data_IF_411530369685
#
_entry.id   IF_411530369685
#
_cell.length_a   1.000
_cell.length_b   1.000
_cell.length_c   1.000
_cell.angle_alpha   90.00
_cell.angle_beta   90.00
_cell.angle_gamma   90.00
#
_symmetry.space_group_name_H-M   'P 1'
#
loop_
_entity.id
_entity.type
_entity.pdbx_description
1 polymer ?
#
# COMPACT_ATOMS: atom_id res chain seq x y z
N UNK A 1 -8.52 11.72 -8.04
CA UNK A 1 -8.28 11.12 -7.40
C UNK A 1 -8.46 9.76 -8.08
N UNK A 2 -7.17 9.20 -8.46
CA UNK A 2 -7.09 8.16 -8.42
C UNK A 2 -7.22 6.56 -7.92
N UNK A 3 -7.23 5.46 -7.72
CA UNK A 3 -7.66 4.21 -7.54
C UNK A 3 -6.22 3.73 -7.38
N UNK A 4 -5.33 3.34 -6.72
CA UNK A 4 -3.97 2.68 -6.46
C UNK A 4 -4.26 1.81 -5.78
N UNK A 5 -3.95 0.29 -6.92
CA UNK A 5 -3.79 -0.81 -6.36
C UNK A 5 -2.83 -1.31 -6.21
N UNK A 6 -2.08 -1.72 -5.02
CA UNK A 6 -0.92 -2.10 -4.44
C UNK A 6 -0.94 -3.96 -5.06
N UNK A 7 0.62 -3.86 -5.33
CA UNK A 7 1.57 -5.46 -5.51
C UNK A 7 0.96 -6.06 -4.10
N UNK A 8 0.60 -7.35 -4.12
CA UNK A 8 0.92 -8.25 -3.15
C UNK A 8 2.26 -8.70 -3.09
N UNK A 9 2.80 -9.01 -1.98
CA UNK A 9 4.14 -9.59 -1.88
C UNK A 9 3.74 -10.92 -0.83
N UNK A 10 4.54 -11.69 -1.35
CA UNK A 10 4.59 -12.74 -0.65
C UNK A 10 5.75 -12.73 0.60
N UNK A 11 5.42 -13.45 1.80
CA UNK A 11 6.16 -13.48 3.43
C UNK A 11 7.40 -14.07 3.21
N UNK A 12 7.89 -14.69 2.11
CA UNK A 12 9.25 -14.93 1.69
C UNK A 12 9.75 -13.88 1.28
N UNK A 13 9.63 -12.94 0.75
CA UNK A 13 10.60 -12.07 -0.30
C UNK A 13 10.75 -10.81 0.36
N UNK A 14 9.26 -10.92 1.92
CA UNK A 14 10.12 -9.63 2.42
C UNK A 14 10.95 -9.01 3.09
N UNK A 15 12.23 -10.04 2.85
CA UNK A 15 13.58 -9.60 3.27
C UNK A 15 13.93 -8.46 4.04
N UNK A 16 13.51 -8.55 5.17
CA UNK A 16 13.74 -7.37 6.11
C UNK A 16 13.37 -5.95 5.85
N UNK A 17 12.49 -5.66 4.83
CA UNK A 17 12.03 -4.35 4.64
C UNK A 17 11.10 -3.73 5.62
N UNK A 18 11.11 -2.75 5.93
CA UNK A 18 10.22 -2.24 6.82
C UNK A 18 8.69 -2.51 6.36
N UNK A 19 7.85 -3.02 7.28
CA UNK A 19 6.49 -3.18 7.44
C UNK A 19 5.79 -1.91 8.29
N UNK A 20 4.84 -1.15 7.43
CA UNK A 20 4.00 -0.36 8.07
C UNK A 20 2.62 -0.98 8.04
N UNK A 21 2.09 -1.09 9.10
CA UNK A 21 0.54 -1.42 9.65
C UNK A 21 -0.47 -0.41 9.01
N UNK A 22 -1.07 -0.66 8.05
CA UNK A 22 -2.25 0.41 7.31
C UNK A 22 -3.39 0.29 8.66
N UNK A 23 -3.02 0.30 9.69
CA UNK A 23 -3.85 0.94 11.22
C UNK A 23 -4.69 1.59 10.76
N UNK A 24 -5.92 1.62 10.09
CA UNK A 24 -7.07 2.15 10.13
C UNK A 24 -6.87 3.76 9.56
N UNK A 25 -7.27 3.60 7.97
CA UNK A 25 -7.32 4.98 7.45
C UNK A 25 -6.71 6.07 7.59
N UNK A 26 -5.28 5.65 7.47
CA UNK A 26 -4.55 7.19 7.13
C UNK A 26 -5.05 7.63 5.84
N UNK A 27 -5.71 8.61 6.14
CA UNK A 27 -6.28 9.88 5.72
C UNK A 27 -5.13 10.53 5.01
N UNK A 28 -4.45 11.17 4.51
CA UNK A 28 -3.93 11.95 3.58
C UNK A 28 -4.37 13.15 3.26
N UNK A 29 -3.43 14.13 2.87
CA UNK A 29 -3.64 15.59 2.66
C UNK A 29 -4.03 15.89 1.33
N UNK A 30 -3.97 15.05 0.51
CA UNK A 30 -4.57 14.87 -0.90
C UNK A 30 -3.40 13.36 -1.66
N UNK A 31 -3.63 13.41 -2.70
CA UNK A 31 -3.40 11.67 -3.40
C UNK A 31 -4.42 11.27 -3.84
N UNK A 32 -4.02 9.49 -4.17
CA UNK A 32 -4.42 8.60 -4.28
C UNK A 32 -5.30 7.53 -3.26
N UNK A 33 -6.30 7.19 -3.64
CA UNK A 33 -7.11 6.12 -2.56
C UNK A 33 -6.13 4.72 -2.63
N UNK A 34 -5.74 3.86 -1.95
CA UNK A 34 -4.75 2.80 -1.91
C UNK A 34 -5.57 1.91 -1.74
N UNK A 35 -5.94 1.01 -2.42
CA UNK A 35 -6.88 -0.38 -2.03
C UNK A 35 -5.45 -1.66 -2.07
N UNK A 36 -5.86 -3.14 -0.92
CA UNK A 36 -4.98 -3.77 -1.06
C UNK A 36 -4.92 -4.75 -2.34
N UNK A 37 -3.89 -5.17 -3.10
CA UNK A 37 -4.07 -5.94 -3.85
C UNK A 37 -4.78 -7.35 -3.99
N UNK A 38 -4.35 -8.01 -2.88
CA UNK A 38 -5.34 -9.33 -2.65
C UNK A 38 -6.92 -9.20 -2.38
N UNK A 39 -7.48 -8.54 -1.15
CA UNK A 39 -8.78 -8.49 -0.81
C UNK A 39 -9.56 -7.25 -0.99
N UNK A 40 -9.04 -6.30 -2.14
CA UNK A 40 -9.60 -4.87 -2.71
C UNK A 40 -9.90 -4.03 -1.71
N UNK A 41 -10.09 -4.58 -0.57
CA UNK A 41 -10.02 -3.24 0.60
C UNK A 41 -9.65 -2.40 0.70
N UNK A 42 -9.93 -0.86 0.54
CA UNK A 42 -9.44 0.23 1.30
C UNK A 42 -8.48 0.25 2.20
N UNK A 43 -6.90 0.45 1.97
CA UNK A 43 -6.04 0.62 2.84
C UNK A 43 -5.62 2.14 3.79
N UNK A 44 -5.86 2.75 2.15
CA UNK A 44 -5.38 4.23 2.44
C UNK A 44 -6.01 5.41 2.39
N UNK A 45 -5.96 6.70 2.14
CA UNK A 45 -7.54 7.56 1.74
C UNK A 45 -6.08 8.71 1.33
N UNK A 46 -6.40 9.60 -0.21
CA UNK A 46 -5.62 10.66 -1.00
C UNK A 46 -4.53 10.83 0.12
N UNK A 47 -3.65 9.99 -0.64
CA UNK A 47 -2.37 9.82 0.48
C UNK A 47 -1.36 9.89 -0.64
N UNK A 48 -0.31 10.80 -0.82
CA UNK A 48 0.68 10.77 -1.83
C UNK A 48 1.76 9.65 -1.77
N UNK A 49 1.13 8.32 -2.16
CA UNK A 49 1.84 7.22 -1.65
C UNK A 49 2.53 6.87 -2.89
N UNK A 50 2.83 7.17 -3.98
CA UNK A 50 3.47 8.01 -5.36
C UNK A 50 4.89 8.60 -4.90
N UNK A 51 4.93 9.20 -4.18
CA UNK A 51 5.61 9.72 -3.77
C UNK A 51 6.16 9.25 -2.21
N UNK A 52 5.78 8.14 -1.19
CA UNK A 52 6.02 7.56 -0.11
C UNK A 52 6.98 6.53 -0.58
N UNK A 53 8.21 6.27 0.46
CA UNK A 53 9.25 5.71 0.17
C UNK A 53 9.08 3.77 -0.68
N UNK A 54 9.18 3.81 -1.51
CA UNK A 54 9.10 2.17 -2.15
C UNK A 54 9.90 1.36 -2.32
N UNK A 55 10.58 1.31 -0.89
CA UNK A 55 11.20 0.05 -0.05
C UNK A 55 10.08 0.00 0.91
N UNK A 56 8.79 0.18 1.14
CA UNK A 56 7.55 -0.14 2.64
C UNK A 56 6.85 -1.38 2.09
N UNK A 57 6.59 -2.02 2.94
CA UNK A 57 5.62 -2.86 2.92
C UNK A 57 4.19 -2.55 3.45
N UNK A 58 3.43 -2.45 3.00
CA UNK A 58 1.79 -1.93 3.68
C UNK A 58 0.87 -3.04 3.75
N UNK A 59 0.63 -3.62 4.89
CA UNK A 59 0.09 -4.60 5.43
C UNK A 59 -1.19 -4.10 5.74
N UNK A 60 -2.09 -4.95 5.04
CA UNK A 60 -3.64 -4.62 4.80
C UNK A 60 -4.18 -5.74 6.09
N UNK A 61 -4.94 -4.91 7.06
CA UNK A 61 -5.62 -4.94 8.62
C UNK A 61 -6.62 -5.87 8.07
N UNK A 62 -7.54 -5.77 6.89
CA UNK A 62 -8.28 -6.60 6.65
C UNK A 62 -8.03 -8.14 6.36
N UNK A 63 -6.94 -8.36 5.66
CA UNK A 63 -6.62 -9.82 5.16
C UNK A 63 -5.33 -10.18 5.44
N UNK A 64 -4.54 -9.15 6.30
CA UNK A 64 -3.29 -9.65 6.51
C UNK A 64 -2.08 -9.73 5.68
N UNK A 65 -2.02 -8.94 4.29
CA UNK A 65 -1.82 -9.57 3.52
C UNK A 65 -0.88 -7.86 3.54
N UNK A 66 0.83 -8.53 2.59
CA UNK A 66 1.60 -7.31 2.30
C UNK A 66 1.68 -7.09 1.27
N UNK A 67 1.68 -5.76 0.70
CA UNK A 67 1.41 -5.13 -0.14
C UNK A 67 2.37 -3.77 -0.74
N UNK A 68 3.39 -3.53 -1.76
CA UNK A 68 3.98 -2.97 -2.37
C UNK A 68 3.33 -2.04 -3.21
N UNK A 69 4.08 -0.82 -3.56
CA UNK A 69 3.57 -0.05 -4.73
C UNK A 69 4.42 -0.29 -5.87
N UNK A 70 3.36 -0.54 -6.56
CA UNK A 70 3.75 -1.23 -8.23
C UNK A 70 5.34 0.10 -8.57
N UNK A 71 5.81 -0.83 -9.24
CA UNK A 71 6.99 0.12 -10.08
C UNK A 71 6.78 0.86 -11.23
N UNK A 72 5.44 0.68 -11.59
CA UNK A 72 4.55 1.18 -12.79
C UNK A 72 3.51 2.07 -12.47
N UNK A 73 3.93 2.57 -11.16
CA UNK A 73 3.12 3.63 -10.26
C UNK A 73 3.86 5.14 -10.13
N UNK A 74 5.27 4.77 -10.12
CA UNK A 74 5.57 6.20 -10.76
C UNK A 74 5.30 6.77 -11.96
N UNK A 75 4.72 7.57 -12.42
CA UNK A 75 4.80 8.19 -13.52
C UNK A 75 3.65 9.50 -13.61
#
# INVERSE_FOLDING_TARGET
>A
MAMLVLSVVEEADVNGREILSTGISMVGLGGDDVVCGRCGREMMSQVPIRTMQATLLYRCEGCGALNEVPPDAES
#
